data_IF_547619893590
#
_entry.id   IF_547619893590
#
_cell.length_a   1.000
_cell.length_b   1.000
_cell.length_c   1.000
_cell.angle_alpha   90.00
_cell.angle_beta   90.00
_cell.angle_gamma   90.00
#
_symmetry.space_group_name_H-M   'P 1'
#
loop_
_entity.id
_entity.type
_entity.pdbx_description
1 polymer ?
2 water ?
#
# COMPACT_ATOMS: atom_id res chain seq x y z
N UNK A 2 -7.29 -5.56 -23.94
CA UNK A 2 -8.31 -4.97 -23.07
C UNK A 2 -7.83 -3.62 -22.51
N UNK A 3 -8.80 -2.74 -22.27
CA UNK A 3 -8.53 -1.43 -21.71
C UNK A 3 -9.34 -1.31 -20.41
N UNK A 4 -8.65 -1.44 -19.29
CA UNK A 4 -9.29 -1.37 -17.98
C UNK A 4 -9.16 0.01 -17.37
N UNK A 5 -10.27 0.49 -16.79
CA UNK A 5 -10.32 1.81 -16.15
C UNK A 5 -10.55 1.66 -14.65
N UNK A 6 -9.75 2.36 -13.84
CA UNK A 6 -9.96 2.33 -12.40
C UNK A 6 -10.66 3.63 -12.03
N UNK A 7 -11.65 3.55 -11.15
CA UNK A 7 -12.39 4.74 -10.70
C UNK A 7 -11.43 5.62 -9.91
N UNK A 8 -11.96 6.74 -9.43
CA UNK A 8 -11.21 7.68 -8.61
C UNK A 8 -11.37 7.19 -7.16
N UNK A 9 -10.39 7.51 -6.29
CA UNK A 9 -10.45 7.08 -4.89
C UNK A 9 -11.66 7.65 -4.14
N UNK A 10 -12.20 8.76 -4.63
CA UNK A 10 -13.34 9.40 -3.98
C UNK A 10 -14.61 9.45 -4.85
N UNK A 11 -15.76 9.60 -4.18
CA UNK A 11 -17.07 9.67 -4.82
C UNK A 11 -17.39 11.11 -5.25
N UNK A 12 -18.01 11.25 -6.43
CA UNK A 12 -18.38 12.58 -6.91
C UNK A 12 -19.62 12.53 -7.79
N UNK A 13 -20.43 13.59 -7.74
CA UNK A 13 -21.66 13.67 -8.52
C UNK A 13 -21.38 13.53 -10.01
N UNK A 14 -22.29 12.87 -10.72
CA UNK A 14 -22.14 12.64 -12.15
C UNK A 14 -21.23 11.45 -12.48
N UNK A 15 -20.54 10.93 -11.46
CA UNK A 15 -19.65 9.79 -11.64
C UNK A 15 -20.39 8.60 -12.27
N UNK A 16 -21.62 8.35 -11.82
CA UNK A 16 -22.42 7.25 -12.35
C UNK A 16 -22.73 7.45 -13.83
N UNK A 17 -22.98 8.71 -14.22
CA UNK A 17 -23.30 9.03 -15.62
C UNK A 17 -22.07 8.83 -16.47
N UNK A 18 -20.93 9.30 -15.99
CA UNK A 18 -19.72 9.16 -16.74
C UNK A 18 -19.38 7.69 -16.90
N UNK A 19 -19.49 6.92 -15.83
CA UNK A 19 -19.18 5.50 -15.90
C UNK A 19 -20.07 4.79 -16.91
N UNK A 20 -21.36 5.10 -16.85
CA UNK A 20 -22.32 4.47 -17.75
C UNK A 20 -21.97 4.81 -19.20
N UNK A 21 -21.64 6.08 -19.42
CA UNK A 21 -21.27 6.57 -20.74
C UNK A 21 -20.03 5.82 -21.26
N UNK A 22 -19.12 5.49 -20.36
CA UNK A 22 -17.91 4.75 -20.73
C UNK A 22 -18.26 3.29 -21.06
N UNK A 23 -19.19 2.71 -20.32
CA UNK A 23 -19.58 1.34 -20.63
C UNK A 23 -20.22 1.34 -22.03
N UNK A 24 -21.14 2.28 -22.26
CA UNK A 24 -21.81 2.41 -23.55
C UNK A 24 -20.84 2.52 -24.73
N UNK A 25 -19.61 2.99 -24.46
CA UNK A 25 -18.60 3.13 -25.50
C UNK A 25 -17.67 1.91 -25.54
N UNK A 26 -18.12 0.83 -24.92
CA UNK A 26 -17.35 -0.41 -24.94
C UNK A 26 -16.29 -0.62 -23.87
N UNK A 27 -16.40 0.03 -22.73
CA UNK A 27 -15.42 -0.18 -21.67
C UNK A 27 -15.36 -1.68 -21.31
N UNK A 28 -14.20 -2.30 -21.47
CA UNK A 28 -14.08 -3.71 -21.16
C UNK A 28 -14.38 -3.96 -19.67
N UNK A 29 -13.50 -3.47 -18.80
CA UNK A 29 -13.64 -3.66 -17.35
C UNK A 29 -13.50 -2.38 -16.53
N UNK A 30 -14.21 -2.34 -15.42
CA UNK A 30 -14.18 -1.20 -14.50
C UNK A 30 -13.75 -1.71 -13.13
N UNK A 31 -12.70 -1.10 -12.59
CA UNK A 31 -12.21 -1.45 -11.28
C UNK A 31 -12.66 -0.39 -10.28
N UNK A 32 -13.60 -0.79 -9.43
CA UNK A 32 -14.16 0.09 -8.41
C UNK A 32 -13.22 0.13 -7.22
N UNK A 33 -12.55 1.25 -7.05
CA UNK A 33 -11.61 1.41 -5.94
C UNK A 33 -11.91 2.71 -5.20
N UNK A 34 -12.49 2.56 -4.01
CA UNK A 34 -12.84 3.68 -3.14
C UNK A 34 -12.28 3.40 -1.76
N UNK A 35 -10.97 3.64 -1.57
CA UNK A 35 -10.26 3.42 -0.31
C UNK A 35 -10.96 3.99 0.93
N UNK A 36 -11.07 3.19 1.97
CA UNK A 36 -11.67 3.62 3.24
C UNK A 36 -12.97 4.41 3.05
N UNK A 37 -14.01 3.76 2.56
CA UNK A 37 -15.27 4.45 2.32
C UNK A 37 -16.48 3.64 2.74
N UNK A 38 -17.51 4.30 3.32
CA UNK A 38 -18.73 3.63 3.77
C UNK A 38 -19.36 2.85 2.62
N UNK A 39 -19.65 1.57 2.84
CA UNK A 39 -20.24 0.73 1.81
C UNK A 39 -21.40 1.44 1.12
N UNK A 41 -22.04 4.30 0.03
CA UNK A 41 -21.71 5.02 -1.19
C UNK A 41 -21.45 4.11 -2.40
N UNK A 42 -20.87 2.93 -2.16
CA UNK A 42 -20.61 2.01 -3.25
C UNK A 42 -21.91 1.47 -3.79
N UNK A 43 -22.86 1.21 -2.89
CA UNK A 43 -24.16 0.69 -3.29
C UNK A 43 -24.91 1.73 -4.09
N UNK A 44 -24.83 2.99 -3.67
CA UNK A 44 -25.53 4.07 -4.36
C UNK A 44 -25.07 4.17 -5.81
N UNK A 45 -23.75 4.17 -6.01
CA UNK A 45 -23.19 4.24 -7.34
C UNK A 45 -23.60 3.02 -8.15
N UNK A 46 -23.40 1.83 -7.60
CA UNK A 46 -23.76 0.60 -8.33
C UNK A 46 -25.24 0.57 -8.74
N UNK A 47 -26.11 1.11 -7.89
CA UNK A 47 -27.55 1.12 -8.19
C UNK A 47 -27.88 2.01 -9.40
N UNK A 48 -27.16 3.12 -9.55
CA UNK A 48 -27.38 4.04 -10.66
C UNK A 48 -26.88 3.52 -11.99
N UNK A 49 -25.86 2.67 -11.95
CA UNK A 49 -25.34 2.12 -13.18
C UNK A 49 -26.13 0.89 -13.58
N UNK A 50 -26.58 0.86 -14.84
CA UNK A 50 -27.36 -0.22 -15.45
C UNK A 50 -26.87 -1.61 -15.05
N UNK A 51 -27.79 -2.42 -14.57
CA UNK A 51 -27.50 -3.80 -14.13
C UNK A 51 -26.61 -4.56 -15.11
N UNK A 52 -26.94 -4.46 -16.40
CA UNK A 52 -26.21 -5.18 -17.43
C UNK A 52 -24.71 -4.90 -17.48
N UNK A 53 -24.26 -3.83 -16.84
CA UNK A 53 -22.84 -3.53 -16.83
C UNK A 53 -22.20 -3.99 -15.52
N UNK A 54 -22.97 -4.65 -14.67
CA UNK A 54 -22.42 -5.09 -13.39
C UNK A 54 -21.36 -6.18 -13.50
N UNK A 55 -21.50 -7.11 -14.45
CA UNK A 55 -20.51 -8.16 -14.60
C UNK A 55 -19.24 -7.68 -15.30
N UNK A 56 -19.06 -6.37 -15.35
CA UNK A 56 -17.89 -5.77 -15.99
C UNK A 56 -17.12 -4.95 -14.94
N UNK A 57 -17.60 -5.00 -13.70
CA UNK A 57 -17.01 -4.26 -12.59
C UNK A 57 -16.34 -5.17 -11.54
N UNK A 58 -15.13 -4.79 -11.12
CA UNK A 58 -14.39 -5.53 -10.10
C UNK A 58 -14.23 -4.53 -8.96
N UNK A 59 -14.47 -4.97 -7.73
CA UNK A 59 -14.37 -4.05 -6.59
C UNK A 59 -13.18 -4.33 -5.67
N UNK A 60 -12.56 -3.26 -5.18
CA UNK A 60 -11.42 -3.39 -4.29
C UNK A 60 -11.83 -3.29 -2.82
N UNK A 61 -13.10 -3.00 -2.58
CA UNK A 61 -13.55 -2.88 -1.21
C UNK A 61 -14.89 -3.58 -1.02
N UNK A 62 -15.27 -3.80 0.23
CA UNK A 62 -16.55 -4.44 0.53
C UNK A 62 -16.86 -5.52 -0.49
N UNK A 63 -16.12 -6.62 -0.36
CA UNK A 63 -16.26 -7.76 -1.25
C UNK A 63 -17.66 -8.35 -1.26
N UNK A 64 -18.45 -8.10 -0.22
CA UNK A 64 -19.79 -8.65 -0.19
C UNK A 64 -20.63 -8.08 -1.34
N UNK A 65 -20.25 -6.91 -1.83
CA UNK A 65 -20.96 -6.27 -2.94
C UNK A 65 -20.87 -7.10 -4.20
N UNK A 66 -19.87 -7.98 -4.26
CA UNK A 66 -19.68 -8.83 -5.43
C UNK A 66 -20.93 -9.64 -5.77
N UNK A 67 -21.50 -10.33 -4.78
CA UNK A 67 -22.70 -11.15 -5.00
C UNK A 67 -23.96 -10.29 -4.83
N UNK A 68 -23.85 -9.26 -4.01
CA UNK A 68 -24.96 -8.36 -3.77
C UNK A 68 -25.42 -7.67 -5.06
N UNK A 69 -24.48 -7.11 -5.83
CA UNK A 69 -24.81 -6.42 -7.07
C UNK A 69 -24.43 -7.13 -8.36
N UNK A 70 -24.13 -8.42 -8.23
CA UNK A 70 -23.73 -9.28 -9.35
C UNK A 70 -22.50 -8.75 -10.08
N UNK A 71 -21.53 -8.28 -9.30
CA UNK A 71 -20.30 -7.77 -9.87
C UNK A 71 -19.51 -8.91 -10.50
N UNK A 73 -16.15 -9.64 -10.04
CA UNK A 73 -15.31 -10.29 -9.05
C UNK A 73 -14.64 -9.29 -8.12
N UNK A 74 -13.55 -9.71 -7.48
CA UNK A 74 -12.84 -8.86 -6.54
C UNK A 74 -11.34 -8.74 -6.85
N UNK A 75 -10.73 -7.68 -6.34
CA UNK A 75 -9.30 -7.44 -6.52
C UNK A 75 -8.69 -7.34 -5.14
N UNK A 76 -7.93 -8.34 -4.75
CA UNK A 76 -7.31 -8.32 -3.43
C UNK A 76 -6.29 -7.19 -3.33
N UNK A 77 -6.21 -6.56 -2.17
CA UNK A 77 -5.27 -5.47 -1.99
C UNK A 77 -4.90 -5.29 -0.53
N UNK A 78 -3.95 -4.39 -0.27
CA UNK A 78 -3.46 -4.15 1.08
C UNK A 78 -4.58 -4.04 2.13
N UNK A 79 -5.57 -3.21 1.86
CA UNK A 79 -6.65 -3.03 2.81
C UNK A 79 -7.60 -4.22 2.85
N UNK A 80 -7.71 -4.95 1.74
CA UNK A 80 -8.57 -6.12 1.68
C UNK A 80 -7.78 -7.25 1.04
N UNK A 81 -6.84 -7.84 1.81
CA UNK A 81 -5.95 -8.93 1.38
C UNK A 81 -6.52 -10.33 1.18
N UNK A 82 -7.78 -10.56 1.51
CA UNK A 82 -8.29 -11.90 1.32
C UNK A 82 -9.73 -11.98 0.90
N UNK A 83 -10.02 -12.96 0.05
CA UNK A 83 -11.36 -13.14 -0.43
C UNK A 83 -12.26 -13.60 0.72
N UNK A 84 -13.58 -13.42 0.58
CA UNK A 84 -14.48 -13.84 1.64
C UNK A 84 -14.44 -15.36 1.80
N UNK A 85 -14.76 -15.83 3.01
CA UNK A 85 -14.75 -17.26 3.36
C UNK A 85 -14.79 -18.21 2.18
N UNK A 86 -15.98 -18.48 1.67
CA UNK A 86 -16.07 -19.40 0.54
C UNK A 86 -16.41 -18.71 -0.77
N UNK A 87 -15.64 -17.67 -1.07
CA UNK A 87 -15.81 -16.89 -2.29
C UNK A 87 -15.68 -17.76 -3.53
N UNK A 88 -16.48 -17.44 -4.53
CA UNK A 88 -16.45 -18.16 -5.79
C UNK A 88 -16.69 -17.15 -6.89
N UNK A 89 -15.64 -16.84 -7.64
CA UNK A 89 -15.78 -15.86 -8.71
C UNK A 89 -14.44 -15.33 -9.17
N UNK A 90 -14.49 -14.29 -9.99
CA UNK A 90 -13.30 -13.66 -10.53
C UNK A 90 -12.48 -13.00 -9.44
N UNK A 91 -11.23 -13.40 -9.32
CA UNK A 91 -10.36 -12.79 -8.32
C UNK A 91 -9.14 -12.30 -9.07
N UNK A 92 -8.56 -11.19 -8.58
CA UNK A 92 -7.37 -10.61 -9.21
C UNK A 92 -6.58 -9.85 -8.17
N UNK A 93 -5.32 -9.56 -8.48
CA UNK A 93 -4.43 -8.82 -7.56
C UNK A 93 -3.32 -8.11 -8.33
N UNK A 94 -2.54 -7.32 -7.61
CA UNK A 94 -1.44 -6.58 -8.21
C UNK A 94 -0.09 -7.19 -7.88
N UNK A 95 0.83 -7.12 -8.84
CA UNK A 95 2.17 -7.62 -8.63
C UNK A 95 3.10 -6.46 -8.97
N UNK A 96 4.29 -6.44 -8.38
CA UNK A 96 5.24 -5.36 -8.60
C UNK A 96 6.66 -5.79 -8.96
N UNK A 97 6.77 -6.88 -9.71
CA UNK A 97 8.07 -7.37 -10.15
C UNK A 97 7.80 -8.48 -11.13
N UNK A 98 8.75 -8.74 -12.01
CA UNK A 98 8.60 -9.80 -12.99
C UNK A 98 8.47 -11.15 -12.27
N UNK A 99 9.19 -11.29 -11.17
CA UNK A 99 9.14 -12.53 -10.41
C UNK A 99 7.75 -12.73 -9.79
N UNK A 100 7.18 -11.67 -9.20
CA UNK A 100 5.85 -11.78 -8.59
C UNK A 100 4.82 -12.30 -9.58
N UNK A 101 4.75 -11.65 -10.74
CA UNK A 101 3.81 -12.04 -11.78
C UNK A 101 4.05 -13.49 -12.14
N UNK A 102 5.34 -13.84 -12.20
CA UNK A 102 5.74 -15.20 -12.56
C UNK A 102 5.19 -16.22 -11.58
N UNK A 103 5.39 -16.01 -10.30
CA UNK A 103 4.91 -16.99 -9.33
C UNK A 103 3.57 -16.62 -8.71
N UNK A 104 2.64 -16.10 -9.51
CA UNK A 104 1.35 -15.73 -8.95
C UNK A 104 0.22 -15.61 -9.96
N UNK A 105 0.55 -15.19 -11.17
CA UNK A 105 -0.45 -15.02 -12.21
C UNK A 105 -1.37 -16.21 -12.42
N UNK A 106 -0.84 -17.43 -12.30
CA UNK A 106 -1.69 -18.61 -12.52
C UNK A 106 -2.66 -18.90 -11.38
N UNK A 107 -2.57 -18.09 -10.33
CA UNK A 107 -3.44 -18.25 -9.18
C UNK A 107 -4.55 -17.20 -9.18
N UNK A 108 -4.63 -16.45 -10.28
CA UNK A 108 -5.64 -15.42 -10.42
C UNK A 108 -6.15 -15.43 -11.86
N UNK A 109 -7.30 -14.80 -12.07
CA UNK A 109 -7.87 -14.73 -13.40
C UNK A 109 -6.97 -13.84 -14.24
N UNK A 110 -6.36 -12.86 -13.57
CA UNK A 110 -5.40 -11.95 -14.16
C UNK A 110 -4.83 -11.11 -13.06
N UNK A 111 -3.66 -10.55 -13.31
CA UNK A 111 -3.01 -9.70 -12.32
C UNK A 111 -2.55 -8.41 -12.97
N UNK A 112 -2.36 -7.38 -12.14
CA UNK A 112 -1.88 -6.08 -12.58
C UNK A 112 -0.36 -6.13 -12.44
N UNK A 114 2.88 -3.38 -12.05
CA UNK A 114 3.27 -1.97 -11.91
C UNK A 114 4.47 -1.81 -10.98
N UNK A 115 5.13 -0.65 -11.01
CA UNK A 115 4.85 0.53 -11.86
C UNK A 115 5.57 0.42 -13.20
N UNK A 116 4.81 0.30 -14.29
CA UNK A 116 5.40 0.19 -15.62
C UNK A 116 6.08 1.50 -16.04
N UNK A 117 5.51 2.62 -15.58
CA UNK A 117 6.07 3.94 -15.88
C UNK A 117 6.19 4.77 -14.61
N UNK A 127 7.99 3.80 -11.70
CA UNK A 127 9.16 3.32 -12.43
C UNK A 127 10.01 2.35 -11.58
N UNK A 128 10.37 1.21 -12.18
CA UNK A 128 11.18 0.19 -11.49
C UNK A 128 11.71 -0.88 -12.47
N UNK A 129 11.05 -1.04 -13.62
CA UNK A 129 11.46 -2.02 -14.62
C UNK A 129 12.27 -1.36 -15.73
N UNK A 130 12.69 -2.16 -16.70
CA UNK A 130 13.48 -1.69 -17.84
C UNK A 130 12.91 -2.29 -19.12
N UNK A 131 12.74 -1.46 -20.14
CA UNK A 131 12.19 -1.90 -21.41
C UNK A 131 12.79 -3.21 -21.89
N UNK A 132 14.07 -3.41 -21.60
CA UNK A 132 14.78 -4.61 -22.03
C UNK A 132 14.39 -5.86 -21.21
N UNK A 133 14.34 -5.72 -19.89
CA UNK A 133 13.98 -6.84 -19.04
C UNK A 133 12.50 -7.15 -19.27
N UNK A 134 11.77 -6.14 -19.73
CA UNK A 134 10.35 -6.29 -20.00
C UNK A 134 10.18 -7.17 -21.24
N UNK A 135 11.04 -6.96 -22.22
CA UNK A 135 11.00 -7.75 -23.45
C UNK A 135 11.44 -9.18 -23.17
N UNK A 136 12.42 -9.34 -22.30
CA UNK A 136 12.91 -10.67 -21.95
C UNK A 136 11.77 -11.43 -21.28
N UNK A 137 11.02 -10.74 -20.44
CA UNK A 137 9.89 -11.34 -19.73
C UNK A 137 8.73 -11.58 -20.70
N UNK A 138 8.78 -10.93 -21.86
CA UNK A 138 7.74 -11.09 -22.86
C UNK A 138 7.88 -12.42 -23.59
N UNK A 139 9.12 -12.74 -23.97
CA UNK A 139 9.42 -13.97 -24.69
C UNK A 139 9.30 -15.19 -23.77
N UNK A 140 9.58 -14.99 -22.49
CA UNK A 140 9.49 -16.07 -21.51
C UNK A 140 8.03 -16.44 -21.24
N UNK A 141 7.13 -15.73 -21.91
CA UNK A 141 5.69 -15.98 -21.75
C UNK A 141 5.17 -15.58 -20.36
N UNK A 142 6.03 -14.96 -19.55
CA UNK A 142 5.65 -14.52 -18.22
C UNK A 142 4.52 -13.52 -18.35
N UNK A 143 4.68 -12.60 -19.28
CA UNK A 143 3.65 -11.61 -19.54
C UNK A 143 2.79 -12.08 -20.69
N UNK A 144 1.49 -12.20 -20.46
CA UNK A 144 0.59 -12.65 -21.50
C UNK A 144 -0.80 -12.05 -21.33
N UNK A 145 -1.77 -12.62 -22.03
CA UNK A 145 -3.14 -12.14 -21.95
C UNK A 145 -3.70 -12.03 -20.53
N UNK A 146 -3.00 -12.59 -19.55
CA UNK A 146 -3.48 -12.57 -18.18
C UNK A 146 -2.84 -11.47 -17.32
N UNK A 147 -1.92 -10.70 -17.89
CA UNK A 147 -1.31 -9.64 -17.10
C UNK A 147 -1.69 -8.26 -17.63
N UNK A 149 -1.08 -4.22 -17.66
CA UNK A 149 -0.08 -3.21 -17.34
C UNK A 149 -0.71 -2.02 -16.64
N UNK A 150 -0.06 -1.54 -15.59
CA UNK A 150 -0.57 -0.41 -14.84
C UNK A 150 0.55 0.50 -14.36
N UNK A 151 0.29 1.80 -14.36
CA UNK A 151 1.28 2.75 -13.90
C UNK A 151 1.89 3.63 -14.96
N UNK A 152 1.40 4.87 -15.02
CA UNK A 152 1.91 5.84 -15.97
C UNK A 152 1.59 5.53 -17.42
N UNK A 153 0.40 5.03 -17.68
CA UNK A 153 -0.01 4.72 -19.03
C UNK A 153 -0.81 5.88 -19.62
N UNK A 154 -0.60 6.17 -20.90
CA UNK A 154 -1.32 7.25 -21.56
C UNK A 154 -1.36 7.03 -23.06
N UNK A 155 -1.87 8.02 -23.79
CA UNK A 155 -2.00 7.93 -25.24
C UNK A 155 -0.64 7.89 -25.95
N UNK A 156 0.39 8.38 -25.28
CA UNK A 156 1.72 8.40 -25.86
C UNK A 156 2.46 7.06 -25.77
N UNK A 157 2.13 6.25 -24.77
CA UNK A 157 2.78 4.95 -24.58
C UNK A 157 1.85 3.74 -24.60
N UNK A 158 0.60 3.93 -24.99
CA UNK A 158 -0.34 2.81 -25.02
C UNK A 158 0.11 1.74 -26.00
N UNK A 159 0.48 2.14 -27.22
CA UNK A 159 0.92 1.19 -28.23
C UNK A 159 2.17 0.43 -27.81
N UNK A 160 3.02 1.08 -27.02
CA UNK A 160 4.27 0.47 -26.55
C UNK A 160 3.98 -0.66 -25.56
N UNK A 161 2.83 -0.59 -24.91
CA UNK A 161 2.45 -1.62 -23.96
C UNK A 161 1.92 -2.89 -24.62
N UNK A 162 1.04 -2.73 -25.62
CA UNK A 162 0.50 -3.89 -26.30
C UNK A 162 1.62 -4.57 -27.08
N UNK A 163 2.68 -3.81 -27.34
CA UNK A 163 3.84 -4.34 -28.06
C UNK A 163 4.57 -5.31 -27.15
N UNK A 164 4.47 -5.07 -25.84
CA UNK A 164 5.12 -5.94 -24.86
C UNK A 164 4.36 -7.25 -24.66
N UNK A 165 3.19 -7.37 -25.27
CA UNK A 165 2.41 -8.59 -25.14
C UNK A 165 1.39 -8.59 -24.02
N UNK A 166 1.26 -7.45 -23.34
CA UNK A 166 0.30 -7.30 -22.24
C UNK A 166 -1.12 -7.61 -22.70
N UNK A 167 -1.86 -8.35 -21.88
CA UNK A 167 -3.23 -8.68 -22.24
C UNK A 167 -4.18 -7.51 -21.98
N UNK A 168 -3.62 -6.38 -21.54
CA UNK A 168 -4.45 -5.22 -21.27
C UNK A 168 -3.71 -4.06 -20.64
N UNK A 169 -4.37 -2.91 -20.61
CA UNK A 169 -3.75 -1.73 -20.02
C UNK A 169 -4.74 -1.15 -19.04
N UNK A 170 -4.23 -0.69 -17.91
CA UNK A 170 -5.06 -0.11 -16.86
C UNK A 170 -4.78 1.36 -16.73
N UNK A 171 -5.83 2.17 -16.70
CA UNK A 171 -5.65 3.61 -16.60
C UNK A 171 -6.53 4.22 -15.52
N UNK A 172 -6.09 5.35 -14.98
CA UNK A 172 -6.86 6.03 -13.95
C UNK A 172 -6.74 7.54 -14.15
N UNK A 173 -5.57 8.08 -13.81
CA UNK A 173 -5.35 9.52 -13.94
C UNK A 173 -5.48 10.11 -15.34
N UNK A 174 -4.76 9.55 -16.31
CA UNK A 174 -4.82 10.08 -17.66
C UNK A 174 -6.24 10.21 -18.19
N UNK A 175 -7.17 9.53 -17.53
CA UNK A 175 -8.55 9.57 -17.95
C UNK A 175 -9.42 10.52 -17.10
N UNK A 176 -9.52 10.24 -15.80
CA UNK A 176 -10.35 11.07 -14.92
C UNK A 176 -9.84 12.51 -14.75
N UNK A 177 -8.53 12.72 -14.85
CA UNK A 177 -7.96 14.05 -14.72
C UNK A 177 -8.49 14.97 -15.82
N UNK A 178 -9.18 14.38 -16.80
CA UNK A 178 -9.74 15.15 -17.93
C UNK A 178 -11.06 15.77 -17.56
N UNK A 179 -11.43 15.68 -16.30
CA UNK A 179 -12.69 16.26 -15.85
C UNK A 179 -12.56 16.87 -14.49
N UNK A 180 -12.99 18.12 -14.36
CA UNK A 180 -12.95 18.80 -13.07
C UNK A 180 -14.34 19.28 -12.75
N UNK A 181 -14.92 18.72 -11.69
CA UNK A 181 -16.27 19.06 -11.28
C UNK A 181 -16.47 20.54 -11.03
N UNK A 182 -17.62 21.05 -11.47
CA UNK A 182 -17.99 22.45 -11.29
C UNK A 182 -17.16 23.41 -12.10
N UNK A 183 -16.13 22.93 -12.76
CA UNK A 183 -15.33 23.81 -13.61
C UNK A 183 -15.65 23.46 -15.07
N UNK A 184 -15.96 22.18 -15.33
CA UNK A 184 -16.33 21.80 -16.69
C UNK A 184 -17.85 21.75 -16.78
N UNK A 185 -18.39 22.12 -17.93
CA UNK A 185 -19.82 22.12 -18.12
C UNK A 185 -20.31 20.75 -18.57
N UNK A 186 -19.36 19.85 -18.85
CA UNK A 186 -19.70 18.51 -19.26
C UNK A 186 -18.49 17.60 -19.18
N UNK A 187 -18.70 16.32 -19.45
CA UNK A 187 -17.61 15.35 -19.41
C UNK A 187 -17.27 14.75 -20.76
N UNK A 188 -17.47 15.53 -21.81
CA UNK A 188 -17.18 15.12 -23.17
C UNK A 188 -15.70 14.76 -23.33
N UNK A 189 -14.82 15.61 -22.81
CA UNK A 189 -13.38 15.38 -22.89
C UNK A 189 -13.00 14.01 -22.35
N UNK A 190 -13.68 13.56 -21.31
CA UNK A 190 -13.37 12.25 -20.77
C UNK A 190 -13.81 11.16 -21.74
N UNK A 191 -15.05 11.25 -22.21
CA UNK A 191 -15.55 10.24 -23.14
C UNK A 191 -14.78 10.26 -24.46
N UNK A 192 -14.47 11.44 -24.97
CA UNK A 192 -13.74 11.53 -26.22
C UNK A 192 -12.35 10.96 -26.07
N UNK A 193 -11.73 11.21 -24.93
CA UNK A 193 -10.37 10.71 -24.69
C UNK A 193 -10.37 9.19 -24.50
N UNK A 194 -11.48 8.64 -23.99
CA UNK A 194 -11.58 7.19 -23.79
C UNK A 194 -11.64 6.49 -25.15
N UNK A 195 -12.48 7.03 -26.05
CA UNK A 195 -12.63 6.48 -27.38
C UNK A 195 -11.29 6.49 -28.09
N UNK A 196 -10.51 7.55 -27.87
CA UNK A 196 -9.20 7.63 -28.50
C UNK A 196 -8.34 6.47 -27.98
N UNK A 197 -8.26 6.30 -26.67
CA UNK A 197 -7.45 5.23 -26.10
C UNK A 197 -7.94 3.86 -26.53
N UNK A 198 -9.26 3.71 -26.66
CA UNK A 198 -9.81 2.41 -27.06
C UNK A 198 -9.51 2.12 -28.52
N UNK A 199 -9.37 3.17 -29.32
CA UNK A 199 -9.07 2.98 -30.73
C UNK A 199 -7.62 2.51 -30.87
N UNK A 200 -6.74 3.00 -30.00
CA UNK A 200 -5.34 2.58 -30.05
C UNK A 200 -5.20 1.16 -29.52
N UNK A 201 -5.97 0.83 -28.49
CA UNK A 201 -5.92 -0.51 -27.90
C UNK A 201 -6.46 -1.56 -28.86
N UNK A 202 -7.52 -1.22 -29.59
CA UNK A 202 -8.12 -2.14 -30.55
C UNK A 202 -7.48 -1.99 -31.93
N UNK A 203 -6.38 -1.24 -31.99
CA UNK A 203 -5.65 -1.01 -33.24
C UNK A 203 -4.56 -2.05 -33.38
N UNK A 204 -4.90 -3.16 -34.03
CA UNK A 204 -3.98 -4.27 -34.23
C UNK A 204 -2.60 -3.86 -34.76
N UNK A 205 -2.55 -3.44 -36.02
CA UNK A 205 -1.30 -3.06 -36.66
C UNK A 205 -0.40 -2.21 -35.76
N UNK A 206 0.87 -2.63 -35.68
CA UNK A 206 1.90 -1.98 -34.87
C UNK A 206 3.25 -2.57 -35.32
N UNK A 207 3.19 -3.70 -36.01
CA UNK A 207 4.38 -4.38 -36.50
C UNK A 207 5.10 -3.51 -37.52
N UNK B 2 5.84 7.60 22.36
CA UNK B 2 6.44 7.59 21.04
C UNK B 2 5.62 6.80 20.02
N UNK B 3 5.55 7.35 18.82
CA UNK B 3 4.82 6.71 17.74
C UNK B 3 5.85 6.30 16.69
N UNK B 4 6.11 5.01 16.59
CA UNK B 4 7.07 4.48 15.64
C UNK B 4 6.41 3.98 14.35
N UNK B 5 7.03 4.31 13.22
CA UNK B 5 6.52 3.88 11.92
C UNK B 5 7.48 2.90 11.27
N UNK B 6 6.97 1.79 10.77
CA UNK B 6 7.84 0.83 10.12
C UNK B 6 7.57 0.93 8.63
N UNK B 7 8.64 1.06 7.84
CA UNK B 7 8.52 1.17 6.38
C UNK B 7 7.97 -0.10 5.79
N UNK B 8 7.57 0.00 4.53
CA UNK B 8 7.04 -1.14 3.82
C UNK B 8 8.17 -2.12 3.51
N UNK B 9 7.82 -3.37 3.19
CA UNK B 9 8.81 -4.40 2.87
C UNK B 9 9.67 -4.10 1.64
N UNK B 10 9.12 -3.43 0.64
CA UNK B 10 9.87 -3.15 -0.59
C UNK B 10 10.07 -1.68 -0.92
N UNK B 11 10.95 -1.45 -1.89
CA UNK B 11 11.27 -0.09 -2.33
C UNK B 11 10.30 0.38 -3.41
N UNK B 12 10.13 1.70 -3.49
CA UNK B 12 9.26 2.30 -4.51
C UNK B 12 9.54 3.80 -4.60
N UNK B 13 9.65 4.29 -5.83
CA UNK B 13 9.95 5.70 -6.07
C UNK B 13 9.06 6.62 -5.24
N UNK B 14 9.58 7.80 -4.95
CA UNK B 14 8.85 8.80 -4.17
C UNK B 14 8.77 8.43 -2.68
N UNK B 15 9.06 7.17 -2.36
CA UNK B 15 9.02 6.75 -0.97
C UNK B 15 9.86 7.69 -0.10
N UNK B 16 11.00 8.13 -0.63
CA UNK B 16 11.89 9.02 0.10
C UNK B 16 11.18 10.33 0.43
N UNK B 17 10.35 10.79 -0.51
CA UNK B 17 9.61 12.03 -0.33
C UNK B 17 8.57 11.89 0.79
N UNK B 18 7.88 10.77 0.79
CA UNK B 18 6.86 10.55 1.82
C UNK B 18 7.55 10.44 3.17
N UNK B 19 8.64 9.69 3.22
CA UNK B 19 9.39 9.52 4.45
C UNK B 19 9.87 10.85 4.97
N UNK B 20 10.33 11.71 4.07
CA UNK B 20 10.80 13.04 4.46
C UNK B 20 9.64 13.85 5.01
N UNK B 21 8.49 13.78 4.33
CA UNK B 21 7.31 14.50 4.75
C UNK B 21 6.84 14.04 6.13
N UNK B 22 6.92 12.73 6.40
CA UNK B 22 6.51 12.22 7.70
C UNK B 22 7.40 12.82 8.79
N UNK B 23 8.71 12.84 8.54
CA UNK B 23 9.64 13.42 9.52
C UNK B 23 9.34 14.91 9.69
N UNK B 24 9.02 15.58 8.59
CA UNK B 24 8.70 16.99 8.66
C UNK B 24 7.49 17.19 9.58
N UNK B 25 6.61 16.19 9.63
CA UNK B 25 5.43 16.25 10.48
C UNK B 25 5.73 15.92 11.94
N UNK B 26 6.96 15.52 12.22
CA UNK B 26 7.33 15.19 13.58
C UNK B 26 7.44 13.71 13.92
N UNK B 27 7.64 12.87 12.92
CA UNK B 27 7.77 11.43 13.15
C UNK B 27 8.97 11.20 14.08
N UNK B 28 8.72 10.68 15.27
CA UNK B 28 9.78 10.42 16.23
C UNK B 28 10.83 9.44 15.73
N UNK B 29 10.39 8.24 15.39
CA UNK B 29 11.29 7.17 14.94
C UNK B 29 10.78 6.42 13.72
N UNK B 30 11.70 6.11 12.81
CA UNK B 30 11.38 5.34 11.62
C UNK B 30 12.24 4.07 11.65
N UNK B 31 11.61 2.94 11.37
CA UNK B 31 12.32 1.65 11.33
C UNK B 31 12.42 1.22 9.89
N UNK B 32 13.65 1.19 9.37
CA UNK B 32 13.87 0.79 7.98
C UNK B 32 14.00 -0.74 7.90
N UNK B 33 12.94 -1.39 7.44
CA UNK B 33 12.90 -2.84 7.30
C UNK B 33 12.59 -3.24 5.84
N UNK B 34 13.60 -3.76 5.14
CA UNK B 34 13.48 -4.18 3.74
C UNK B 34 14.19 -5.51 3.61
N UNK B 35 13.60 -6.57 4.17
CA UNK B 35 14.20 -7.92 4.12
C UNK B 35 14.67 -8.38 2.73
N UNK B 36 15.56 -9.36 2.70
CA UNK B 36 16.08 -9.92 1.44
C UNK B 36 16.20 -8.85 0.33
N UNK B 37 16.95 -7.78 0.59
CA UNK B 37 17.11 -6.77 -0.45
C UNK B 37 18.54 -6.24 -0.57
N UNK B 38 18.96 -5.89 -1.78
CA UNK B 38 20.32 -5.37 -1.99
C UNK B 38 20.60 -4.11 -1.14
N UNK B 39 21.65 -4.18 -0.33
CA UNK B 39 22.02 -3.06 0.52
C UNK B 39 21.95 -1.69 -0.19
N UNK B 41 20.11 -0.46 -2.26
CA UNK B 41 18.80 0.14 -2.38
C UNK B 41 18.57 0.98 -1.14
N UNK B 42 19.09 0.50 -0.02
CA UNK B 42 18.99 1.21 1.24
C UNK B 42 19.90 2.42 1.25
N UNK B 43 21.10 2.27 0.67
CA UNK B 43 22.05 3.38 0.63
C UNK B 43 21.47 4.53 -0.17
N UNK B 44 20.86 4.21 -1.30
CA UNK B 44 20.25 5.24 -2.14
C UNK B 44 19.14 5.94 -1.36
N UNK B 45 18.20 5.16 -0.82
CA UNK B 45 17.09 5.75 -0.05
C UNK B 45 17.60 6.69 1.03
N UNK B 46 18.46 6.19 1.92
CA UNK B 46 19.02 7.02 3.01
C UNK B 46 19.72 8.27 2.49
N UNK B 47 20.42 8.14 1.36
CA UNK B 47 21.11 9.29 0.79
C UNK B 47 20.07 10.30 0.31
N UNK B 48 18.91 9.82 -0.10
CA UNK B 48 17.85 10.70 -0.58
C UNK B 48 17.19 11.51 0.55
N UNK B 49 17.03 10.89 1.72
CA UNK B 49 16.41 11.57 2.83
C UNK B 49 17.45 12.41 3.61
N UNK B 50 17.09 13.66 3.98
CA UNK B 50 17.95 14.60 4.71
C UNK B 50 18.70 14.02 5.90
N UNK B 51 20.01 14.28 5.94
CA UNK B 51 20.87 13.78 7.00
C UNK B 51 20.42 14.16 8.40
N UNK B 52 19.65 15.24 8.52
CA UNK B 52 19.19 15.64 9.85
C UNK B 52 18.21 14.63 10.44
N UNK B 53 17.65 13.78 9.58
CA UNK B 53 16.68 12.79 10.04
C UNK B 53 17.28 11.41 10.20
N UNK B 54 18.55 11.25 9.82
CA UNK B 54 19.19 9.96 9.93
C UNK B 54 19.24 9.51 11.38
N UNK B 55 19.45 10.45 12.30
CA UNK B 55 19.50 10.10 13.72
C UNK B 55 18.16 9.55 14.21
N UNK B 56 17.13 9.54 13.38
CA UNK B 56 15.83 9.01 13.80
C UNK B 56 15.45 7.72 13.07
N UNK B 57 16.46 7.08 12.50
CA UNK B 57 16.24 5.85 11.76
C UNK B 57 16.87 4.63 12.41
N UNK B 58 16.13 3.53 12.41
CA UNK B 58 16.64 2.28 12.96
C UNK B 58 16.56 1.25 11.85
N UNK B 59 17.69 0.60 11.58
CA UNK B 59 17.76 -0.37 10.50
C UNK B 59 17.60 -1.82 10.93
N UNK B 60 16.80 -2.57 10.19
CA UNK B 60 16.57 -3.99 10.48
C UNK B 60 17.54 -4.88 9.71
N UNK B 61 18.25 -4.32 8.72
CA UNK B 61 19.22 -5.09 7.91
C UNK B 61 20.48 -4.28 7.63
N UNK B 62 21.52 -4.96 7.14
CA UNK B 62 22.79 -4.31 6.81
C UNK B 62 23.16 -3.34 7.93
N UNK B 63 23.52 -3.88 9.09
CA UNK B 63 23.87 -3.07 10.25
C UNK B 63 25.04 -2.10 10.04
N UNK B 64 25.88 -2.34 9.04
CA UNK B 64 27.02 -1.43 8.78
C UNK B 64 26.49 -0.04 8.47
N UNK B 65 25.27 0.04 7.96
CA UNK B 65 24.66 1.32 7.62
C UNK B 65 24.47 2.23 8.83
N UNK B 66 24.36 1.65 10.01
CA UNK B 66 24.16 2.46 11.20
C UNK B 66 25.29 3.49 11.37
N UNK B 67 26.55 3.03 11.41
CA UNK B 67 27.67 3.97 11.55
C UNK B 67 28.00 4.68 10.24
N UNK B 68 27.78 3.99 9.12
CA UNK B 68 28.06 4.58 7.82
C UNK B 68 27.17 5.75 7.43
N UNK B 69 25.93 5.77 7.93
CA UNK B 69 24.96 6.83 7.62
C UNK B 69 24.47 7.56 8.87
N UNK B 70 25.10 7.30 10.01
CA UNK B 70 24.74 7.94 11.27
C UNK B 70 23.25 7.69 11.64
N UNK B 71 22.83 6.44 11.55
CA UNK B 71 21.46 6.10 11.89
C UNK B 71 21.38 6.04 13.40
N UNK B 73 20.09 3.50 15.30
CA UNK B 73 20.43 2.21 15.83
C UNK B 73 20.02 1.09 14.91
N UNK B 74 20.06 -0.11 15.44
CA UNK B 74 19.72 -1.28 14.67
C UNK B 74 18.68 -2.06 15.46
N UNK B 75 17.92 -2.87 14.74
CA UNK B 75 16.87 -3.68 15.35
C UNK B 75 17.11 -5.13 15.01
N UNK B 76 17.42 -5.93 16.03
CA UNK B 76 17.72 -7.36 15.82
C UNK B 76 16.48 -8.17 15.43
N UNK B 77 16.66 -9.12 14.54
CA UNK B 77 15.54 -9.95 14.07
C UNK B 77 16.04 -11.30 13.55
N UNK B 78 15.09 -12.16 13.19
CA UNK B 78 15.45 -13.49 12.69
C UNK B 78 16.55 -13.44 11.63
N UNK B 79 16.33 -12.69 10.55
CA UNK B 79 17.30 -12.60 9.46
C UNK B 79 18.63 -11.97 9.85
N UNK B 80 18.64 -11.19 10.93
CA UNK B 80 19.84 -10.51 11.43
C UNK B 80 19.75 -10.46 12.95
N UNK B 81 20.03 -11.60 13.62
CA UNK B 81 19.99 -11.74 15.08
C UNK B 81 21.10 -11.16 15.96
N UNK B 82 22.25 -10.86 15.38
CA UNK B 82 23.34 -10.34 16.20
C UNK B 82 23.91 -9.04 15.69
N UNK B 83 24.32 -8.18 16.63
CA UNK B 83 24.90 -6.89 16.29
C UNK B 83 26.33 -7.12 15.82
N UNK B 84 26.80 -6.28 14.87
CA UNK B 84 28.17 -6.43 14.35
C UNK B 84 29.21 -6.57 15.47
N UNK B 85 30.23 -7.38 15.20
CA UNK B 85 31.32 -7.67 16.13
C UNK B 85 31.59 -6.60 17.17
N UNK B 86 32.10 -5.45 16.76
CA UNK B 86 32.38 -4.42 17.73
C UNK B 86 31.40 -3.27 17.57
N UNK B 87 30.14 -3.53 17.89
CA UNK B 87 29.12 -2.50 17.79
C UNK B 87 28.79 -1.93 19.15
N UNK B 88 28.61 -0.62 19.20
CA UNK B 88 28.26 0.01 20.46
C UNK B 88 27.28 1.11 20.10
N UNK B 89 26.02 0.87 20.41
CA UNK B 89 25.01 1.87 20.10
C UNK B 89 23.60 1.38 20.38
N UNK B 90 22.63 2.20 20.02
CA UNK B 90 21.23 1.91 20.23
C UNK B 90 20.88 0.57 19.58
N UNK B 91 20.29 -0.32 20.35
CA UNK B 91 19.88 -1.61 19.80
C UNK B 91 18.53 -1.93 20.40
N UNK B 92 17.66 -2.49 19.59
CA UNK B 92 16.34 -2.89 20.05
C UNK B 92 16.07 -4.24 19.43
N UNK B 93 14.94 -4.85 19.79
CA UNK B 93 14.53 -6.15 19.25
C UNK B 93 13.02 -6.32 19.45
N UNK B 94 12.49 -7.48 19.05
CA UNK B 94 11.07 -7.78 19.17
C UNK B 94 10.76 -8.93 20.13
N UNK B 95 9.79 -8.74 21.01
CA UNK B 95 9.40 -9.79 21.94
C UNK B 95 7.98 -10.23 21.63
N UNK B 96 7.66 -11.49 21.91
CA UNK B 96 6.34 -12.03 21.60
C UNK B 96 5.59 -12.61 22.78
N UNK B 97 5.98 -12.23 23.98
CA UNK B 97 5.30 -12.71 25.19
C UNK B 97 5.71 -11.86 26.36
N UNK B 98 4.84 -11.80 27.36
CA UNK B 98 5.11 -11.06 28.57
C UNK B 98 6.40 -11.58 29.17
N UNK B 99 6.56 -12.89 29.14
CA UNK B 99 7.74 -13.55 29.67
C UNK B 99 8.98 -13.04 28.93
N UNK B 100 8.92 -12.97 27.60
CA UNK B 100 10.06 -12.51 26.82
C UNK B 100 10.48 -11.08 27.17
N UNK B 101 9.51 -10.19 27.28
CA UNK B 101 9.83 -8.81 27.61
C UNK B 101 10.49 -8.76 28.97
N UNK B 102 9.98 -9.55 29.90
CA UNK B 102 10.53 -9.54 31.25
C UNK B 102 12.02 -9.89 31.31
N UNK B 103 12.46 -10.93 30.59
CA UNK B 103 13.88 -11.30 30.63
C UNK B 103 14.68 -10.76 29.44
N UNK B 104 14.31 -9.63 28.88
CA UNK B 104 15.03 -9.17 27.70
C UNK B 104 15.15 -7.67 27.57
N UNK B 105 14.12 -6.97 28.01
CA UNK B 105 14.06 -5.51 27.94
C UNK B 105 15.27 -4.81 28.50
N UNK B 106 15.78 -5.27 29.63
CA UNK B 106 16.93 -4.61 30.25
C UNK B 106 18.18 -4.61 29.39
N UNK B 107 18.17 -5.42 28.34
CA UNK B 107 19.33 -5.48 27.46
C UNK B 107 19.23 -4.58 26.24
N UNK B 108 18.11 -3.85 26.11
CA UNK B 108 17.90 -3.02 24.93
C UNK B 108 17.39 -1.60 25.23
N UNK B 109 17.48 -0.71 24.25
CA UNK B 109 16.98 0.63 24.44
C UNK B 109 15.47 0.55 24.59
N UNK B 110 14.87 -0.34 23.83
CA UNK B 110 13.43 -0.59 23.92
C UNK B 110 13.13 -1.86 23.15
N UNK B 111 11.96 -2.43 23.36
CA UNK B 111 11.59 -3.63 22.64
C UNK B 111 10.14 -3.55 22.21
N UNK B 112 9.84 -4.27 21.13
CA UNK B 112 8.50 -4.33 20.58
C UNK B 112 7.78 -5.51 21.24
N UNK B 114 4.26 -7.87 20.66
CA UNK B 114 3.10 -8.17 19.83
C UNK B 114 2.64 -9.62 20.04
N UNK B 115 1.40 -9.94 19.62
CA UNK B 115 0.38 -9.07 19.01
C UNK B 115 -0.56 -8.52 20.07
N UNK B 116 -0.50 -7.23 20.35
CA UNK B 116 -1.37 -6.64 21.36
C UNK B 116 -2.83 -6.82 20.97
N UNK B 117 -3.15 -6.58 19.71
CA UNK B 117 -4.51 -6.75 19.20
C UNK B 117 -4.47 -7.81 18.10
N UNK B 127 -5.40 -12.29 20.06
CA UNK B 127 -6.13 -13.17 20.99
C UNK B 127 -5.12 -13.89 21.89
N UNK B 128 -3.90 -13.38 21.89
CA UNK B 128 -2.85 -13.99 22.71
C UNK B 128 -2.79 -13.32 24.09
N UNK B 129 -3.09 -12.04 24.15
CA UNK B 129 -3.06 -11.33 25.43
C UNK B 129 -4.44 -10.88 25.88
N UNK B 130 -4.78 -11.20 27.13
CA UNK B 130 -6.06 -10.79 27.68
C UNK B 130 -5.79 -9.50 28.43
N UNK B 131 -6.79 -8.64 28.50
CA UNK B 131 -6.63 -7.38 29.22
C UNK B 131 -6.12 -7.68 30.62
N UNK B 132 -6.51 -8.84 31.16
CA UNK B 132 -6.09 -9.26 32.50
C UNK B 132 -4.56 -9.39 32.56
N UNK B 133 -4.00 -10.13 31.61
CA UNK B 133 -2.56 -10.34 31.55
C UNK B 133 -1.83 -9.03 31.32
N UNK B 134 -2.33 -8.23 30.38
CA UNK B 134 -1.71 -6.95 30.07
C UNK B 134 -1.68 -6.07 31.31
N UNK B 135 -2.86 -5.80 31.86
CA UNK B 135 -2.97 -4.98 33.07
C UNK B 135 -2.08 -5.53 34.17
N UNK B 136 -2.01 -6.86 34.29
CA UNK B 136 -1.17 -7.49 35.30
C UNK B 136 0.30 -7.20 35.00
N UNK B 137 0.66 -7.27 33.72
CA UNK B 137 2.04 -7.01 33.31
C UNK B 137 2.40 -5.55 33.55
N UNK B 138 1.40 -4.68 33.49
CA UNK B 138 1.60 -3.26 33.73
C UNK B 138 1.94 -3.05 35.19
N UNK B 139 1.08 -3.54 36.09
CA UNK B 139 1.34 -3.37 37.52
C UNK B 139 2.73 -3.90 37.90
N UNK B 140 3.12 -5.05 37.35
CA UNK B 140 4.42 -5.65 37.63
C UNK B 140 5.56 -4.85 36.99
N UNK B 141 5.21 -3.74 36.35
CA UNK B 141 6.18 -2.89 35.72
C UNK B 141 6.91 -3.57 34.56
N UNK B 142 6.38 -4.70 34.09
CA UNK B 142 6.99 -5.39 32.97
C UNK B 142 6.75 -4.59 31.71
N UNK B 143 5.55 -4.06 31.58
CA UNK B 143 5.26 -3.26 30.41
C UNK B 143 5.46 -1.81 30.85
N UNK B 144 6.51 -1.17 30.34
CA UNK B 144 6.77 0.20 30.73
C UNK B 144 7.13 1.12 29.58
N UNK B 145 7.85 2.18 29.87
CA UNK B 145 8.21 3.12 28.84
C UNK B 145 9.20 2.52 27.84
N UNK B 146 9.76 1.36 28.15
CA UNK B 146 10.72 0.73 27.22
C UNK B 146 10.08 -0.30 26.33
N UNK B 147 8.76 -0.49 26.44
CA UNK B 147 8.15 -1.49 25.59
C UNK B 147 7.17 -0.83 24.62
N UNK B 149 4.23 -1.00 21.84
CA UNK B 149 3.14 -1.90 21.44
C UNK B 149 3.06 -2.09 19.93
N UNK B 150 2.95 -3.35 19.51
CA UNK B 150 2.86 -3.66 18.10
C UNK B 150 1.79 -4.70 17.85
N UNK B 151 1.05 -4.50 16.77
CA UNK B 151 0.01 -5.45 16.42
C UNK B 151 -1.42 -4.97 16.48
N UNK B 152 -1.98 -4.72 15.30
CA UNK B 152 -3.36 -4.28 15.19
C UNK B 152 -3.65 -2.95 15.85
N UNK B 153 -2.70 -2.03 15.73
CA UNK B 153 -2.88 -0.72 16.33
C UNK B 153 -3.45 0.25 15.32
N UNK B 154 -4.35 1.11 15.77
CA UNK B 154 -4.95 2.07 14.87
C UNK B 154 -5.52 3.25 15.61
N UNK B 155 -6.21 4.13 14.88
CA UNK B 155 -6.79 5.33 15.44
C UNK B 155 -7.87 5.04 16.48
N UNK B 156 -8.52 3.90 16.33
CA UNK B 156 -9.60 3.49 17.23
C UNK B 156 -9.11 3.00 18.61
N UNK B 157 -7.98 2.32 18.66
CA UNK B 157 -7.48 1.79 19.93
C UNK B 157 -6.20 2.43 20.46
N UNK B 158 -5.71 3.45 19.76
CA UNK B 158 -4.48 4.11 20.18
C UNK B 158 -4.55 4.59 21.64
N UNK B 159 -5.63 5.25 22.04
CA UNK B 159 -5.72 5.73 23.43
C UNK B 159 -5.70 4.61 24.47
N UNK B 160 -6.15 3.41 24.10
CA UNK B 160 -6.14 2.29 25.02
C UNK B 160 -4.70 1.79 25.23
N UNK B 161 -3.96 1.68 24.13
CA UNK B 161 -2.56 1.24 24.20
C UNK B 161 -1.84 2.10 25.22
N UNK B 162 -2.03 3.41 25.12
CA UNK B 162 -1.39 4.34 26.03
C UNK B 162 -1.74 4.07 27.48
N UNK B 163 -3.02 3.80 27.76
CA UNK B 163 -3.40 3.56 29.16
C UNK B 163 -2.83 2.27 29.72
N UNK B 164 -2.30 1.41 28.86
CA UNK B 164 -1.71 0.17 29.33
C UNK B 164 -0.29 0.49 29.82
N UNK B 165 0.14 1.73 29.63
CA UNK B 165 1.47 2.14 30.10
C UNK B 165 2.60 1.93 29.11
N UNK B 166 2.25 1.50 27.90
CA UNK B 166 3.23 1.27 26.85
C UNK B 166 4.01 2.54 26.59
N UNK B 167 5.32 2.39 26.34
CA UNK B 167 6.16 3.55 26.07
C UNK B 167 5.91 4.08 24.68
N UNK B 168 5.28 3.27 23.83
CA UNK B 168 5.02 3.71 22.48
C UNK B 168 4.18 2.74 21.67
N UNK B 169 3.86 3.15 20.45
CA UNK B 169 3.06 2.32 19.57
C UNK B 169 3.73 2.25 18.20
N UNK B 170 3.74 1.06 17.64
CA UNK B 170 4.35 0.84 16.35
C UNK B 170 3.26 0.53 15.34
N UNK B 171 3.36 1.15 14.16
CA UNK B 171 2.40 0.91 13.10
C UNK B 171 3.15 0.73 11.79
N UNK B 172 2.59 -0.07 10.89
CA UNK B 172 3.14 -0.34 9.55
C UNK B 172 2.00 -0.24 8.53
N UNK B 173 1.29 -1.36 8.35
CA UNK B 173 0.19 -1.38 7.40
C UNK B 173 -0.90 -0.37 7.66
N UNK B 174 -1.18 -0.05 8.93
CA UNK B 174 -2.24 0.91 9.27
C UNK B 174 -1.96 2.25 8.60
N UNK B 175 -0.69 2.54 8.36
CA UNK B 175 -0.35 3.80 7.74
C UNK B 175 -0.16 3.68 6.24
N UNK B 176 0.72 2.79 5.82
CA UNK B 176 1.05 2.62 4.41
C UNK B 176 -0.04 2.08 3.52
N UNK B 177 -0.97 1.33 4.09
CA UNK B 177 -2.06 0.80 3.30
C UNK B 177 -2.94 1.93 2.80
N UNK B 178 -2.68 3.15 3.26
CA UNK B 178 -3.47 4.30 2.86
C UNK B 178 -3.01 4.83 1.50
N UNK B 179 -1.85 4.39 1.05
CA UNK B 179 -1.35 4.87 -0.23
C UNK B 179 -0.88 3.73 -1.12
N UNK B 180 -1.42 3.68 -2.33
CA UNK B 180 -1.04 2.65 -3.29
C UNK B 180 -0.41 3.33 -4.51
N UNK B 181 0.65 2.74 -5.04
CA UNK B 181 1.33 3.32 -6.20
C UNK B 181 0.53 3.07 -7.48
N UNK B 182 0.77 3.93 -8.47
CA UNK B 182 0.11 3.82 -9.77
C UNK B 182 -1.39 4.06 -9.71
N UNK B 183 -1.93 4.15 -8.51
CA UNK B 183 -3.35 4.37 -8.36
C UNK B 183 -3.65 5.70 -7.65
N UNK B 184 -2.84 6.05 -6.66
CA UNK B 184 -3.05 7.32 -5.97
C UNK B 184 -2.20 8.42 -6.58
N UNK B 185 -2.81 9.58 -6.80
CA UNK B 185 -2.11 10.70 -7.40
C UNK B 185 -1.11 11.33 -6.42
N UNK B 186 -1.40 11.22 -5.13
CA UNK B 186 -0.54 11.77 -4.11
C UNK B 186 -0.60 10.94 -2.84
N UNK B 187 0.23 11.29 -1.86
CA UNK B 187 0.24 10.55 -0.60
C UNK B 187 -0.30 11.36 0.59
N UNK B 188 -1.17 12.31 0.30
CA UNK B 188 -1.75 13.14 1.37
C UNK B 188 -2.49 12.37 2.46
N UNK B 189 -3.09 11.23 2.12
CA UNK B 189 -3.81 10.46 3.11
C UNK B 189 -2.87 9.80 4.12
N UNK B 190 -1.66 9.48 3.71
CA UNK B 190 -0.71 8.87 4.64
C UNK B 190 -0.26 9.92 5.63
N UNK B 191 0.08 11.11 5.12
CA UNK B 191 0.52 12.19 5.98
C UNK B 191 -0.60 12.56 6.95
N UNK B 192 -1.82 12.78 6.44
CA UNK B 192 -2.93 13.14 7.30
C UNK B 192 -3.21 12.07 8.35
N UNK B 193 -3.24 10.81 7.94
CA UNK B 193 -3.50 9.75 8.89
C UNK B 193 -2.40 9.77 9.95
N UNK B 194 -1.17 10.09 9.56
CA UNK B 194 -0.07 10.13 10.53
C UNK B 194 -0.24 11.24 11.58
N UNK B 195 -0.67 12.42 11.15
CA UNK B 195 -0.87 13.54 12.08
C UNK B 195 -1.95 13.15 13.07
N UNK B 196 -2.98 12.50 12.55
CA UNK B 196 -4.08 12.04 13.36
C UNK B 196 -3.54 11.09 14.45
N UNK B 197 -2.67 10.15 14.07
CA UNK B 197 -2.10 9.24 15.07
C UNK B 197 -1.20 10.00 16.04
N UNK B 198 -0.38 10.92 15.51
CA UNK B 198 0.52 11.70 16.35
C UNK B 198 -0.29 12.45 17.39
N UNK B 199 -1.40 13.04 16.96
CA UNK B 199 -2.28 13.80 17.85
C UNK B 199 -2.73 12.93 19.03
N UNK B 200 -3.20 11.72 18.73
CA UNK B 200 -3.64 10.80 19.78
C UNK B 200 -2.46 10.40 20.63
N UNK B 201 -1.33 10.12 19.98
CA UNK B 201 -0.13 9.72 20.68
C UNK B 201 0.34 10.76 21.70
N UNK B 202 0.39 12.02 21.31
CA UNK B 202 0.83 13.08 22.22
C UNK B 202 -0.23 13.39 23.28
N UNK B 203 -1.47 12.98 23.03
CA UNK B 203 -2.59 13.24 23.94
C UNK B 203 -2.15 13.33 25.40
N UNK B 204 -1.73 12.22 25.97
CA UNK B 204 -1.25 12.22 27.35
C UNK B 204 -1.92 13.35 28.15
N UNK B 205 -3.18 13.18 28.50
CA UNK B 205 -3.92 14.18 29.27
C UNK B 205 -4.34 13.61 30.63
N UNK B 206 -5.45 14.13 31.16
CA UNK B 206 -5.97 13.71 32.47
C UNK B 206 -7.44 13.28 32.45
#
# INVERSE_FOLDING_TARGET
XKLIVVTTPTFFVEEDKIITALFEEGLDILHLRKPETPAXYSERLLTLIPEKYHRRIVTHEHFYLKEEFNLXGIHLNARNPSEPHDYAGHVSCSCHSVEEVKNRKHFYDYVFXSPIYDSISKVNYYSTYTAEELREAQKAKIIDSKVXALGGINEDNLLEIKDFGFGGAVVLGDLWNKFDACLDQNYLAVIEHFKKLKKLADLEHHHHHH
XKLIVVTTPTFFVEEDKIITALFEEGLDILHLRKPETPAXYSERLLTLIPEKYHRRIVTHEHFYLKEEFNLXGIHLNARNPSEPHDYAGHVSCSCHSVEEVKNRKHFYDYVFXSPIYDSISKVNYYSTYTAEELREAQKAKIIDSKVXALGGINEDNLLEIKDFGFGGAVVLGDLWNKFDACLDQNYLAVIEHFKKLKKLADLEHHHHHH
#
